data_IF_785129043480
#
_entry.id   IF_785129043480
#
_cell.length_a   1.000
_cell.length_b   1.000
_cell.length_c   1.000
_cell.angle_alpha   90.00
_cell.angle_beta   90.00
_cell.angle_gamma   90.00
#
_symmetry.space_group_name_H-M   'P 1'
#
loop_
_entity.id
_entity.type
_entity.pdbx_description
1 polymer ?
#
# COMPACT_ATOMS: atom_id res chain seq x y z
N UNK A 1 21.50 18.34 9.88
CA UNK A 1 21.59 16.83 10.23
C UNK A 1 20.62 17.37 11.49
N UNK A 2 18.77 17.36 11.44
CA UNK A 2 17.83 16.42 10.71
C UNK A 2 16.62 17.19 10.53
N UNK A 3 16.29 17.88 9.50
CA UNK A 3 14.94 18.88 9.25
C UNK A 3 14.27 18.30 8.51
N UNK A 4 14.37 16.83 8.22
CA UNK A 4 13.52 15.70 7.46
C UNK A 4 12.82 15.00 8.07
N UNK A 5 12.06 15.06 9.59
CA UNK A 5 12.41 14.27 10.53
C UNK A 5 10.38 14.31 10.74
N UNK A 6 9.74 15.82 10.16
CA UNK A 6 8.64 16.44 10.12
C UNK A 6 7.41 16.11 8.82
N UNK A 7 8.02 16.02 7.84
CA UNK A 7 7.34 15.52 6.44
C UNK A 7 6.54 14.28 6.80
N UNK A 8 7.19 13.50 7.05
CA UNK A 8 6.61 11.69 7.15
C UNK A 8 5.91 11.29 8.80
N UNK A 9 5.60 12.52 9.27
CA UNK A 9 5.25 11.91 10.76
C UNK A 9 3.83 11.48 10.64
N UNK A 10 2.85 12.21 9.97
CA UNK A 10 1.35 11.30 10.02
C UNK A 10 1.75 10.10 8.97
N UNK A 11 2.13 10.28 7.89
CA UNK A 11 2.45 8.78 7.14
C UNK A 11 3.32 8.02 7.92
N UNK A 12 3.64 7.97 8.62
CA UNK A 12 4.51 7.15 9.39
C UNK A 12 3.52 7.08 10.62
N UNK A 13 3.02 7.52 11.35
CA UNK A 13 1.80 6.81 12.46
C UNK A 13 0.84 6.60 11.57
N UNK A 14 0.32 6.89 10.40
CA UNK A 14 -0.74 6.04 9.51
C UNK A 14 -0.27 4.85 9.15
N UNK A 15 1.03 4.44 8.87
CA UNK A 15 1.59 2.86 8.65
C UNK A 15 2.27 2.41 9.57
N UNK A 16 2.33 3.03 10.86
CA UNK A 16 2.43 2.20 12.13
C UNK A 16 1.16 1.91 12.42
N UNK A 17 -0.23 2.37 12.84
CA UNK A 17 -1.23 1.81 12.93
C UNK A 17 -1.78 1.07 12.51
N UNK A 18 -2.13 1.10 10.52
CA UNK A 18 -2.24 0.29 9.89
C UNK A 18 -1.62 -0.99 9.80
N UNK A 19 0.02 -0.87 10.28
CA UNK A 19 0.87 -2.10 10.26
C UNK A 19 0.50 -3.26 11.79
N UNK A 20 0.32 -2.60 12.69
CA UNK A 20 -0.33 -3.29 13.74
C UNK A 20 -1.44 -3.53 13.53
N UNK A 21 -2.58 -2.78 12.64
CA UNK A 21 -3.96 -3.58 12.53
C UNK A 21 -3.70 -5.29 11.67
N UNK A 22 -2.80 -5.14 10.87
CA UNK A 22 -2.24 -6.16 9.70
C UNK A 22 -2.04 -7.29 10.52
N UNK A 23 -1.19 -7.11 11.83
CA UNK A 23 0.03 -8.26 12.30
C UNK A 23 -1.33 -8.92 13.48
N UNK A 24 -2.51 -7.91 14.28
CA UNK A 24 -3.31 -8.49 14.94
C UNK A 24 -4.25 -8.90 14.33
N UNK A 25 -4.37 -8.59 13.18
CA UNK A 25 -5.84 -9.28 12.46
C UNK A 25 -5.60 -10.39 11.36
N UNK A 26 -3.78 -10.53 11.25
CA UNK A 26 -3.42 -11.64 10.42
C UNK A 26 -3.15 -11.46 8.80
N UNK A 27 -4.26 -10.88 8.46
CA UNK A 27 -4.69 -10.44 7.10
C UNK A 27 -3.72 -9.12 6.32
N UNK A 28 -3.20 -9.32 5.04
CA UNK A 28 -3.23 -7.77 4.38
C UNK A 28 -4.02 -7.62 3.87
N UNK A 29 -4.51 -6.85 3.41
CA UNK A 29 -5.17 -6.38 2.27
C UNK A 29 -5.73 -7.39 1.14
N UNK A 30 -4.75 -7.70 0.56
CA UNK A 30 -4.86 -8.52 -0.57
C UNK A 30 -5.03 -10.23 -0.06
N UNK A 31 -4.60 -10.76 0.94
CA UNK A 31 -5.08 -12.34 1.08
C UNK A 31 -6.31 -12.00 1.47
N UNK A 32 -6.71 -10.81 2.49
CA UNK A 32 -7.72 -11.05 3.08
C UNK A 32 -9.12 -11.26 1.85
N UNK A 33 -8.96 -10.07 0.95
CA UNK A 33 -10.27 -10.39 -0.12
C UNK A 33 -10.00 -11.86 -0.40
N UNK A 34 -8.80 -12.74 -1.58
CA UNK A 34 -8.79 -13.99 -1.24
C UNK A 34 -9.20 -14.93 -0.35
N UNK A 35 -9.59 -14.66 0.66
CA UNK A 35 -9.68 -15.74 2.33
C UNK A 35 -11.46 -15.05 2.04
N UNK A 36 -12.32 -13.87 1.64
CA UNK A 36 -13.61 -13.72 1.48
C UNK A 36 -14.15 -14.93 0.12
N UNK A 37 -12.98 -14.65 -0.55
CA UNK A 37 -13.78 -15.88 -2.05
C UNK A 37 -13.99 -16.75 -1.70
N UNK A 38 -12.79 -17.60 -0.77
CA UNK A 38 -12.98 -19.05 -0.15
C UNK A 38 -14.04 -18.82 1.34
N UNK A 39 -14.72 -18.21 1.41
CA UNK A 39 -16.11 -18.26 2.21
C UNK A 39 -15.51 -18.03 4.02
N UNK A 40 -14.70 -17.18 4.05
CA UNK A 40 -13.91 -17.55 5.37
C UNK A 40 -14.53 -16.32 6.41
N UNK A 41 -15.68 -16.64 7.33
CA UNK A 41 -16.05 -15.49 8.19
C UNK A 41 -15.28 -14.29 8.31
N UNK A 42 -14.40 -14.74 8.77
CA UNK A 42 -13.46 -14.00 9.94
C UNK A 42 -12.76 -13.10 9.30
N UNK A 43 -12.17 -13.30 7.94
CA UNK A 43 -11.64 -12.13 6.90
C UNK A 43 -12.60 -11.40 6.61
N UNK A 44 -14.32 -11.69 6.46
CA UNK A 44 -15.37 -10.59 6.04
C UNK A 44 -15.33 -9.81 7.26
N UNK A 45 -15.15 -10.02 8.08
CA UNK A 45 -15.42 -9.09 9.38
C UNK A 45 -14.18 -8.05 9.44
N UNK A 46 -12.69 -8.72 9.14
CA UNK A 46 -11.86 -7.88 9.23
C UNK A 46 -11.92 -6.94 8.06
N UNK A 47 -12.82 -7.22 6.86
CA UNK A 47 -12.67 -6.30 5.83
C UNK A 47 -13.72 -5.50 6.52
N UNK A 48 -14.60 -5.88 6.94
CA UNK A 48 -15.52 -4.94 7.54
C UNK A 48 -15.56 -3.71 8.40
N UNK A 49 -14.02 -4.46 9.80
CA UNK A 49 -13.44 -3.80 10.14
C UNK A 49 -12.54 -2.43 9.76
N UNK A 50 -11.85 -2.85 8.60
CA UNK A 50 -11.02 -1.97 7.77
C UNK A 50 -12.21 -1.02 7.14
N UNK A 51 -13.33 -1.20 6.70
CA UNK A 51 -14.01 -0.29 5.75
C UNK A 51 -14.73 0.84 7.09
N UNK A 52 -15.00 0.54 7.80
CA UNK A 52 -15.42 0.81 9.25
C UNK A 52 -14.00 2.30 9.46
N UNK A 53 -13.32 1.67 9.72
CA UNK A 53 -12.10 2.81 10.07
C UNK A 53 -11.85 3.49 9.05
N UNK A 54 -11.66 3.47 7.96
CA UNK A 54 -12.01 4.01 6.43
C UNK A 54 -12.44 4.81 6.92
N UNK A 55 -14.08 4.94 6.73
CA UNK A 55 -15.28 5.80 7.07
C UNK A 55 -14.56 6.81 8.07
N UNK A 56 -14.62 5.65 9.25
CA UNK A 56 -14.26 6.96 10.46
C UNK A 56 -13.34 7.98 10.24
N UNK A 57 -12.42 7.55 9.43
CA UNK A 57 -10.74 8.42 9.45
C UNK A 57 -11.65 9.68 8.36
N UNK A 58 -11.96 8.85 7.24
CA UNK A 58 -12.64 9.83 6.39
C UNK A 58 -13.53 10.87 6.59
N UNK A 59 -14.38 10.53 7.83
CA UNK A 59 -15.24 12.01 8.67
C UNK A 59 -14.70 12.65 9.40
N UNK A 60 -13.36 11.78 10.16
CA UNK A 60 -12.61 13.02 11.18
C UNK A 60 -11.99 13.61 10.38
N UNK A 61 -11.35 13.23 8.92
CA UNK A 61 -10.28 14.22 7.99
C UNK A 61 -10.16 15.51 7.61
N UNK A 62 -11.63 15.77 7.73
CA UNK A 62 -11.92 17.32 7.81
C UNK A 62 -11.36 18.14 8.98
N UNK A 63 -11.31 17.66 9.62
CA UNK A 63 -10.80 18.41 11.24
C UNK A 63 -9.12 17.74 11.56
N UNK A 64 -8.69 16.87 11.15
CA UNK A 64 -7.35 16.54 10.61
C UNK A 64 -7.21 17.08 9.97
N UNK A 65 -7.34 17.42 8.61
CA UNK A 65 -6.92 18.25 7.72
C UNK A 65 -6.63 19.94 8.23
N UNK A 66 -7.63 20.04 8.88
CA UNK A 66 -7.44 21.59 9.83
C UNK A 66 -6.96 21.72 10.90
N UNK A 67 -6.33 20.95 11.60
CA UNK A 67 -5.20 20.91 13.02
C UNK A 67 -4.16 20.32 11.99
N UNK A 68 -3.85 19.56 11.43
CA UNK A 68 -2.52 18.70 11.18
C UNK A 68 -1.92 18.79 10.04
N UNK A 69 -2.99 18.91 9.05
CA UNK A 69 -2.42 18.97 7.41
C UNK A 69 -2.36 20.31 7.00
N UNK A 70 -2.99 21.56 7.12
CA UNK A 70 -2.83 22.87 6.91
C UNK A 70 -1.36 23.50 7.34
N UNK A 71 -0.49 22.96 8.11
CA UNK A 71 0.57 23.07 8.59
C UNK A 71 1.70 22.81 8.31
N UNK A 72 1.42 21.66 7.21
CA UNK A 72 2.40 20.34 6.41
C UNK A 72 2.07 20.18 5.01
N UNK A 73 1.40 21.22 4.24
CA UNK A 73 1.46 21.40 2.93
C UNK A 73 2.24 21.90 2.47
N UNK A 74 3.69 21.14 2.02
CA UNK A 74 4.30 21.02 1.07
C UNK A 74 4.86 19.70 0.69
N UNK A 75 4.87 19.74 -0.91
CA UNK A 75 5.56 19.30 -1.79
C UNK A 75 5.05 17.33 -1.55
N UNK A 76 4.15 17.44 -2.56
CA UNK A 76 4.01 15.99 -3.40
C UNK A 76 5.64 15.77 -3.84
N UNK A 77 6.58 15.53 -3.02
CA UNK A 77 8.16 15.51 -3.30
C UNK A 77 7.84 14.06 -4.34
N UNK A 78 7.55 13.37 -5.33
CA UNK A 78 7.51 11.95 -6.39
C UNK A 78 8.98 12.09 -6.67
N UNK A 79 9.09 10.65 -6.47
CA UNK A 79 10.40 10.50 -6.91
C UNK A 79 10.81 11.37 -8.52
N UNK A 80 9.70 11.40 -9.23
CA UNK A 80 9.94 12.12 -10.48
C UNK A 80 10.43 13.59 -10.58
N UNK A 81 10.11 13.99 -9.52
CA UNK A 81 10.19 15.76 -8.73
C UNK A 81 11.84 15.77 -8.33
N UNK A 82 12.55 14.64 -8.41
CA UNK A 82 14.19 14.51 -7.64
C UNK A 82 14.79 14.30 -8.82
N UNK A 83 14.07 13.62 -10.08
CA UNK A 83 14.82 13.19 -11.29
C UNK A 83 15.16 13.55 -12.14
N UNK A 84 13.50 14.78 -12.25
CA UNK A 84 13.29 15.73 -13.86
C UNK A 84 12.52 14.77 -14.86
N UNK A 85 12.33 13.55 -14.08
CA UNK A 85 11.70 12.69 -15.20
C UNK A 85 10.22 12.40 -15.50
N UNK A 86 9.77 12.46 -16.57
CA UNK A 86 8.10 12.56 -16.79
C UNK A 86 7.70 11.20 -16.11
N UNK A 87 6.36 11.96 -15.63
CA UNK A 87 5.42 10.49 -14.32
C UNK A 87 5.49 9.23 -15.33
N UNK A 88 4.87 9.56 -16.42
CA UNK A 88 4.76 8.51 -17.39
C UNK A 88 5.84 7.58 -17.83
N UNK A 89 6.95 8.14 -18.00
CA UNK A 89 8.90 7.32 -18.52
C UNK A 89 8.79 6.29 -17.01
N UNK A 90 8.58 6.72 -15.57
CA UNK A 90 8.33 5.60 -14.31
C UNK A 90 7.42 4.80 -14.25
N UNK A 91 5.88 5.57 -14.10
CA UNK A 91 4.97 4.35 -14.99
C UNK A 91 5.39 2.85 -15.68
N UNK A 92 5.83 3.46 -16.94
CA UNK A 92 6.15 2.69 -17.86
C UNK A 92 7.44 1.63 -17.58
N UNK A 93 8.44 1.89 -16.94
CA UNK A 93 9.54 0.95 -16.63
C UNK A 93 8.83 0.41 -15.09
N UNK A 94 8.22 0.88 -14.24
CA UNK A 94 7.54 0.08 -13.61
C UNK A 94 6.34 -0.64 -13.52
N UNK A 95 5.84 -0.60 -15.10
CA UNK A 95 4.80 -1.62 -15.65
C UNK A 95 5.64 -2.77 -16.47
N UNK A 96 6.34 -2.00 -17.27
CA UNK A 96 7.88 -3.18 -17.82
C UNK A 96 8.48 -4.07 -17.02
N UNK A 97 9.20 -3.11 -15.69
CA UNK A 97 9.91 -3.95 -14.45
C UNK A 97 8.43 -5.28 -14.14
N UNK A 98 7.29 -4.89 -14.07
CA UNK A 98 6.58 -6.10 -13.18
C UNK A 98 6.16 -6.89 -14.06
N UNK A 99 5.56 -6.90 -15.70
CA UNK A 99 5.80 -7.42 -16.62
C UNK A 99 6.44 -8.62 -16.60
N UNK A 100 7.86 -7.69 -16.75
CA UNK A 100 8.82 -8.82 -17.15
C UNK A 100 9.58 -10.00 -15.69
N UNK A 101 9.22 -9.47 -14.72
CA UNK A 101 8.78 -10.03 -13.37
C UNK A 101 8.09 -11.51 -13.61
N UNK A 102 6.58 -10.57 -13.56
CA UNK A 102 5.69 -12.13 -14.04
C UNK A 102 5.94 -13.11 -15.05
N UNK A 103 6.51 -13.06 -16.04
CA UNK A 103 6.95 -13.66 -17.42
C UNK A 103 7.78 -14.22 -17.15
N UNK A 104 9.03 -14.02 -15.81
CA UNK A 104 9.95 -14.67 -15.80
C UNK A 104 9.60 -15.73 -14.28
N UNK A 105 8.57 -15.10 -13.62
CA UNK A 105 7.68 -16.33 -12.76
C UNK A 105 7.18 -17.34 -13.63
N UNK A 106 6.10 -17.45 -14.55
CA UNK A 106 5.98 -18.06 -15.00
C UNK A 106 6.42 -18.93 -16.08
N UNK A 107 7.20 -18.59 -16.35
CA UNK A 107 8.49 -19.67 -17.21
C UNK A 107 9.34 -19.95 -16.46
N UNK A 108 9.66 -19.87 -14.67
CA UNK A 108 10.29 -20.14 -14.09
C UNK A 108 9.55 -21.51 -13.21
N UNK A 109 8.04 -21.16 -12.99
CA UNK A 109 6.92 -22.43 -13.22
C UNK A 109 6.87 -23.42 -14.03
N UNK A 110 6.95 -22.95 -15.12
CA UNK A 110 6.93 -23.80 -16.47
C UNK A 110 8.26 -25.26 -16.48
N UNK A 111 9.61 -24.10 -16.25
CA UNK A 111 10.94 -24.61 -16.13
C UNK A 111 10.10 -25.88 -14.81
N UNK A 112 9.96 -25.58 -13.46
CA UNK A 112 10.19 -26.61 -12.37
C UNK A 112 9.32 -27.71 -12.66
N UNK A 113 7.63 -27.29 -13.24
CA UNK A 113 6.70 -28.44 -13.69
C UNK A 113 7.68 -29.47 -15.00
N UNK A 114 8.09 -28.90 -15.54
CA UNK A 114 9.06 -29.93 -16.45
C UNK A 114 10.33 -30.63 -15.58
N UNK A 115 10.73 -30.19 -14.75
CA UNK A 115 11.95 -31.31 -14.18
C UNK A 115 11.74 -31.92 -13.26
N UNK A 116 10.07 -32.39 -12.96
CA UNK A 116 9.63 -33.28 -12.11
C UNK A 116 8.73 -34.37 -12.55
N UNK A 117 8.49 -34.15 -14.16
CA UNK A 117 8.05 -35.55 -14.53
C UNK A 117 9.03 -35.97 -15.80
#
# INVERSE_FOLDING_TARGET
>A
MDEEGRRPASVALGAALFGIGMVVYGYCPGTALGAIASGSVHAAVGTFGMIVGAILYALSFDWVKAHILNVWALGKVRLPDITGVSDGVWFAALAIGAGAFFVWVEASEAKARRARG
#
